data_IF_339772276048
#
_entry.id   IF_339772276048
#
_cell.length_a   1.000
_cell.length_b   1.000
_cell.length_c   1.000
_cell.angle_alpha   90.00
_cell.angle_beta   90.00
_cell.angle_gamma   90.00
#
_symmetry.space_group_name_H-M   'P 1'
#
loop_
_entity.id
_entity.type
_entity.pdbx_description
1 polymer ?
#
# COMPACT_ATOMS: atom_id res chain seq x y z
N UNK A 1 -20.50 -4.55 -0.30
CA UNK A 1 -19.21 -3.54 -0.98
C UNK A 1 -17.80 -5.13 -1.38
N UNK A 2 -18.60 -5.76 -2.68
CA UNK A 2 -17.63 -6.47 -3.24
C UNK A 2 -17.37 -6.18 -4.45
N UNK A 3 -17.63 -4.95 -5.01
CA UNK A 3 -16.81 -4.80 -5.71
C UNK A 3 -16.06 -3.43 -6.54
N UNK A 4 -15.17 -3.50 -5.19
CA UNK A 4 -13.35 -2.88 -5.24
C UNK A 4 -12.32 -4.26 -5.54
N UNK A 5 -12.83 -4.61 -6.93
CA UNK A 5 -11.63 -5.38 -7.49
C UNK A 5 -10.79 -4.18 -7.58
N UNK A 6 -9.38 -3.98 -6.81
CA UNK A 6 -8.49 -3.62 -7.82
C UNK A 6 -8.39 -4.62 -8.97
N UNK A 7 -8.35 -3.97 -10.53
CA UNK A 7 -8.07 -4.49 -11.48
C UNK A 7 -6.42 -4.74 -10.88
N UNK A 8 -6.50 -6.10 -11.42
CA UNK A 8 -5.07 -6.41 -11.14
C UNK A 8 -4.66 -5.99 -12.50
N UNK A 9 -3.36 -4.98 -12.12
CA UNK A 9 -2.40 -4.48 -12.63
C UNK A 9 -1.61 -5.87 -12.83
N UNK A 10 -1.72 -6.60 -14.37
CA UNK A 10 -1.54 -7.79 -14.71
C UNK A 10 -0.19 -7.38 -14.78
N UNK A 11 0.61 -7.13 -14.20
CA UNK A 11 2.03 -6.95 -14.22
C UNK A 11 3.38 -8.06 -14.85
N UNK A 12 3.78 -7.80 -15.90
CA UNK A 12 4.48 -9.05 -16.53
C UNK A 12 5.80 -9.21 -15.63
N UNK A 13 6.36 -8.49 -14.35
CA UNK A 13 7.50 -8.58 -13.83
C UNK A 13 6.87 -9.37 -12.56
N UNK A 14 5.80 -9.39 -12.01
CA UNK A 14 5.05 -9.58 -10.87
C UNK A 14 4.91 -11.36 -11.59
N UNK A 15 4.47 -11.19 -12.71
CA UNK A 15 4.57 -12.49 -13.44
C UNK A 15 5.73 -13.37 -13.17
N UNK A 16 6.62 -12.99 -14.03
CA UNK A 16 7.57 -13.18 -14.25
C UNK A 16 8.64 -13.89 -12.66
N UNK A 17 8.37 -12.85 -11.70
CA UNK A 17 9.24 -12.99 -10.33
C UNK A 17 7.87 -14.10 -9.73
N UNK A 18 6.84 -14.21 -10.37
CA UNK A 18 6.04 -15.10 -9.40
C UNK A 18 6.25 -16.23 -9.89
N UNK A 19 6.65 -16.74 -11.17
CA UNK A 19 6.87 -18.18 -12.31
C UNK A 19 8.43 -18.51 -11.59
N UNK A 20 9.37 -17.57 -11.50
CA UNK A 20 10.80 -18.02 -11.13
C UNK A 20 10.41 -18.01 -9.47
N UNK A 21 9.79 -17.78 -8.74
CA UNK A 21 9.25 -17.87 -7.23
C UNK A 21 9.28 -19.49 -6.82
N UNK A 22 8.02 -19.63 -7.82
CA UNK A 22 7.32 -21.43 -7.61
C UNK A 22 7.94 -22.54 -7.97
N UNK A 23 9.01 -22.08 -9.28
CA UNK A 23 10.09 -22.81 -9.53
C UNK A 23 11.30 -23.42 -8.33
N UNK A 24 11.62 -22.18 -7.87
CA UNK A 24 12.01 -22.21 -6.59
C UNK A 24 12.23 -22.80 -5.44
N UNK A 25 10.71 -22.72 -4.89
CA UNK A 25 9.88 -23.07 -3.87
C UNK A 25 10.13 -24.56 -4.03
N UNK A 26 9.37 -25.16 -5.45
CA UNK A 26 9.89 -26.37 -5.74
C UNK A 26 11.29 -26.94 -5.51
N UNK A 27 12.15 -26.47 -6.09
CA UNK A 27 13.37 -27.46 -6.15
C UNK A 27 14.74 -27.09 -4.77
N UNK A 28 13.56 -26.07 -3.79
CA UNK A 28 13.92 -26.45 -2.45
C UNK A 28 13.40 -27.45 -1.88
N UNK A 29 11.96 -27.78 -2.01
CA UNK A 29 11.36 -28.59 -1.49
C UNK A 29 12.00 -30.20 -1.77
N UNK A 30 12.05 -30.26 -3.28
CA UNK A 30 12.77 -31.51 -3.56
C UNK A 30 14.40 -31.79 -3.57
N UNK A 31 15.17 -30.79 -3.25
CA UNK A 31 16.38 -30.89 -2.74
C UNK A 31 16.83 -31.51 -1.15
N UNK A 32 15.89 -32.15 0.02
CA UNK A 32 16.03 -32.67 0.68
C UNK A 32 16.72 -32.49 1.81
N UNK A 33 17.36 -31.44 1.75
CA UNK A 33 17.97 -30.48 2.94
C UNK A 33 17.58 -29.73 4.32
N UNK A 34 16.34 -30.39 4.44
CA UNK A 34 15.52 -30.05 5.98
C UNK A 34 15.74 -31.04 6.68
N UNK A 35 16.71 -30.56 7.56
CA UNK A 35 17.31 -31.19 9.23
C UNK A 35 18.60 -31.87 8.59
N UNK A 36 19.85 -30.92 9.12
CA UNK A 36 20.69 -31.44 9.95
C UNK A 36 20.43 -30.71 10.98
N UNK A 37 20.02 -31.95 12.32
CA UNK A 37 19.81 -31.06 13.47
C UNK A 37 20.74 -31.96 14.45
N UNK A 38 21.96 -31.69 14.42
CA UNK A 38 23.14 -32.12 15.41
C UNK A 38 23.15 -31.93 16.66
N UNK A 39 22.54 -31.84 17.87
CA UNK A 39 22.40 -31.98 19.12
C UNK A 39 23.45 -30.96 19.23
N UNK A 40 23.68 -30.00 20.37
CA UNK A 40 24.56 -29.85 21.26
C UNK A 40 24.05 -30.42 22.75
N UNK A 41 24.56 -31.52 23.47
CA UNK A 41 23.74 -31.55 24.92
C UNK A 41 24.48 -30.54 25.71
N UNK A 42 22.95 -30.47 26.43
CA UNK A 42 22.95 -29.22 27.54
C UNK A 42 22.41 -28.46 27.79
N UNK A 43 21.04 -28.52 27.54
CA UNK A 43 19.52 -27.77 27.82
C UNK A 43 19.63 -26.31 28.03
N UNK A 44 19.92 -25.65 26.62
CA UNK A 44 20.01 -24.18 26.31
C UNK A 44 19.21 -24.09 24.60
N UNK A 45 18.74 -22.89 24.22
CA UNK A 45 17.80 -22.36 22.98
C UNK A 45 18.36 -23.34 21.60
N UNK A 46 17.49 -23.92 20.95
CA UNK A 46 17.70 -25.30 20.03
C UNK A 46 17.84 -23.68 18.79
N UNK A 47 19.19 -23.80 18.07
CA UNK A 47 19.60 -23.09 16.96
C UNK A 47 19.38 -23.67 15.71
N UNK A 48 18.52 -23.25 14.92
CA UNK A 48 18.72 -23.97 13.61
C UNK A 48 19.70 -22.93 12.32
N UNK A 49 20.20 -23.32 11.93
CA UNK A 49 21.89 -23.19 10.86
C UNK A 49 20.81 -23.61 9.61
N UNK A 50 20.52 -22.63 8.67
CA UNK A 50 20.20 -23.45 7.06
C UNK A 50 20.99 -22.14 6.45
N UNK A 51 21.95 -23.03 5.54
CA UNK A 51 22.75 -22.47 4.23
C UNK A 51 21.83 -22.44 2.92
N UNK A 52 21.84 -20.94 2.33
CA UNK A 52 20.92 -20.76 1.13
C UNK A 52 22.06 -20.99 0.01
N UNK A 53 21.37 -22.30 -0.66
CA UNK A 53 21.77 -22.18 -2.32
C UNK A 53 22.12 -20.47 -3.09
N UNK A 54 23.58 -20.58 -3.51
CA UNK A 54 23.30 -19.28 -4.44
C UNK A 54 23.00 -18.82 -4.72
N UNK A 55 22.37 -17.80 -4.87
CA UNK A 55 21.64 -17.08 -5.75
C UNK A 55 22.05 -16.76 -6.72
N UNK A 56 21.88 -16.96 -8.19
CA UNK A 56 23.29 -16.91 -9.38
C UNK A 56 23.88 -15.94 -9.15
N UNK A 57 25.26 -16.51 -9.17
CA UNK A 57 26.49 -15.56 -8.86
C UNK A 57 26.90 -15.04 -7.90
N UNK A 58 26.07 -14.77 -6.73
CA UNK A 58 26.21 -14.35 -5.30
C UNK A 58 26.90 -15.35 -3.99
N UNK A 59 27.45 -15.08 -3.40
CA UNK A 59 28.09 -15.82 -1.95
C UNK A 59 26.69 -16.31 -1.54
N UNK A 60 27.19 -17.39 -0.71
CA UNK A 60 25.78 -17.97 0.01
C UNK A 60 25.92 -17.23 1.00
N UNK A 61 24.84 -17.15 1.63
CA UNK A 61 24.61 -16.69 3.07
C UNK A 61 23.93 -17.59 4.00
N UNK A 62 24.64 -17.98 5.04
CA UNK A 62 24.73 -18.97 6.18
C UNK A 62 23.30 -17.88 7.16
N UNK A 63 22.24 -19.01 6.98
CA UNK A 63 21.02 -18.61 7.91
C UNK A 63 21.09 -18.77 9.51
N UNK A 64 21.25 -18.10 10.20
CA UNK A 64 20.87 -19.13 11.87
C UNK A 64 19.56 -18.16 12.29
N UNK A 65 19.02 -18.87 12.49
CA UNK A 65 17.68 -18.84 13.66
C UNK A 65 17.72 -18.83 14.80
N UNK A 66 17.68 -18.27 15.43
CA UNK A 66 17.20 -18.66 16.95
C UNK A 66 15.53 -18.41 17.37
N UNK A 67 14.80 -19.18 17.71
CA UNK A 67 13.57 -18.98 17.90
C UNK A 67 12.70 -19.84 19.60
N UNK A 68 12.19 -19.26 20.13
CA UNK A 68 12.13 -19.83 21.09
C UNK A 68 11.23 -21.43 21.05
N UNK A 69 11.16 -21.87 21.48
CA UNK A 69 10.65 -23.50 21.84
C UNK A 69 8.99 -23.33 21.34
N UNK A 70 8.10 -22.69 21.85
CA UNK A 70 7.00 -22.30 21.73
C UNK A 70 6.59 -22.22 20.76
N UNK A 71 7.23 -21.17 19.80
CA UNK A 71 7.29 -20.61 18.44
C UNK A 71 7.72 -21.64 16.98
N UNK A 72 8.33 -23.01 17.80
CA UNK A 72 9.22 -23.65 16.61
C UNK A 72 8.21 -23.96 15.28
N UNK A 73 6.98 -24.50 15.46
CA UNK A 73 6.32 -24.54 14.20
C UNK A 73 6.44 -23.10 12.83
N UNK A 74 7.00 -21.90 13.28
CA UNK A 74 7.02 -21.22 12.63
C UNK A 74 8.50 -20.55 12.58
N UNK A 75 9.47 -21.91 12.74
CA UNK A 75 11.02 -21.61 12.19
C UNK A 75 11.00 -21.52 10.81
N UNK A 76 10.33 -22.22 10.35
CA UNK A 76 10.32 -22.31 8.46
C UNK A 76 10.10 -20.83 8.03
N UNK A 77 8.67 -20.31 8.25
CA UNK A 77 8.16 -18.92 8.01
C UNK A 77 9.26 -17.87 8.20
N UNK A 78 9.84 -17.76 9.21
CA UNK A 78 11.16 -16.74 9.45
C UNK A 78 12.20 -16.99 8.44
N UNK A 79 13.03 -18.22 8.23
CA UNK A 79 13.91 -18.92 7.10
C UNK A 79 13.32 -18.15 5.89
N UNK A 80 12.27 -18.72 5.50
CA UNK A 80 11.41 -18.03 3.95
C UNK A 80 10.95 -17.14 4.26
N UNK A 81 10.58 -16.21 4.89
CA UNK A 81 11.18 -14.95 4.67
C UNK A 81 12.55 -13.73 4.18
N UNK A 82 13.11 -14.37 5.55
CA UNK A 82 14.42 -14.02 5.30
C UNK A 82 15.24 -13.87 3.58
N UNK A 83 14.91 -15.31 3.64
CA UNK A 83 15.65 -15.62 1.85
C UNK A 83 14.87 -14.74 0.83
N UNK A 84 13.15 -14.07 1.09
CA UNK A 84 12.51 -13.22 0.33
C UNK A 84 13.11 -12.25 0.58
N UNK A 85 12.98 -11.63 1.54
CA UNK A 85 13.97 -9.96 1.77
C UNK A 85 15.27 -10.34 1.11
N UNK A 86 16.34 -11.43 1.16
CA UNK A 86 17.80 -11.11 0.88
C UNK A 86 17.46 -11.59 -0.99
N UNK A 87 16.44 -11.95 -1.31
CA UNK A 87 16.59 -12.23 -2.77
C UNK A 87 16.06 -11.20 -3.43
N UNK A 88 15.15 -10.46 -3.01
CA UNK A 88 13.88 -9.18 -3.58
C UNK A 88 14.57 -7.87 -3.64
N UNK A 89 15.07 -7.77 -2.33
CA UNK A 89 16.24 -6.68 -2.50
C UNK A 89 17.58 -6.90 -2.59
N UNK A 90 18.11 -7.76 -2.40
CA UNK A 90 19.33 -8.50 -3.77
C UNK A 90 19.29 -8.03 -4.86
N UNK A 91 18.03 -8.70 -5.50
CA UNK A 91 17.77 -8.16 -6.75
C UNK A 91 17.53 -6.89 -7.04
N UNK A 92 16.76 -6.09 -6.52
CA UNK A 92 16.17 -4.65 -6.88
C UNK A 92 16.93 -3.77 -6.61
N UNK A 93 18.04 -3.60 -5.53
CA UNK A 93 19.01 -2.21 -4.78
C UNK A 93 20.46 -3.23 -5.19
N UNK A 94 21.05 -3.76 -4.69
CA UNK A 94 22.51 -4.43 -4.73
C UNK A 94 22.86 -5.59 -3.94
N UNK A 95 23.45 -6.65 -3.75
CA UNK A 95 24.08 -7.55 -3.39
C UNK A 95 24.23 -7.58 -1.86
N UNK A 96 23.48 -8.64 -1.24
CA UNK A 96 24.32 -8.32 0.09
C UNK A 96 25.71 -8.98 0.58
N UNK A 97 26.11 -8.20 1.32
CA UNK A 97 27.92 -8.38 1.31
C UNK A 97 28.06 -9.29 2.21
N UNK A 98 27.27 -10.13 3.24
CA UNK A 98 27.56 -10.73 4.57
C UNK A 98 27.89 -11.81 4.10
N UNK A 99 28.19 -13.07 5.04
CA UNK A 99 28.40 -14.23 4.51
C UNK A 99 27.06 -14.99 5.19
N UNK A 100 26.48 -14.55 6.34
CA UNK A 100 25.89 -15.03 7.32
C UNK A 100 24.53 -13.97 7.92
N UNK A 101 23.84 -14.17 8.24
CA UNK A 101 22.90 -13.55 8.99
C UNK A 101 21.88 -14.29 10.46
N UNK A 102 21.98 -13.66 11.19
CA UNK A 102 21.10 -14.13 12.83
C UNK A 102 19.66 -13.79 13.10
N UNK A 103 18.56 -13.96 12.54
CA UNK A 103 17.52 -13.96 13.25
C UNK A 103 17.21 -14.46 14.39
N UNK A 104 16.57 -13.44 15.41
CA UNK A 104 16.03 -14.05 16.25
C UNK A 104 14.54 -13.62 16.39
N UNK A 105 14.08 -14.09 16.99
CA UNK A 105 12.15 -14.38 17.54
C UNK A 105 12.77 -14.39 19.51
N UNK A 106 12.65 -13.49 20.17
CA UNK A 106 13.28 -12.75 20.82
C UNK A 106 11.93 -13.06 22.27
N UNK A 107 12.31 -13.30 23.50
CA UNK A 107 11.30 -13.94 24.26
C UNK A 107 10.33 -12.36 24.48
N UNK A 108 8.11 -13.26 24.59
CA UNK A 108 7.82 -12.35 24.74
C UNK A 108 7.78 -11.06 25.80
N UNK A 109 7.43 -9.98 25.20
CA UNK A 109 7.71 -8.83 26.49
C UNK A 109 8.90 -8.40 26.82
N UNK A 110 10.17 -8.78 26.13
CA UNK A 110 11.08 -8.67 26.45
C UNK A 110 11.63 -7.07 25.82
N UNK A 111 10.55 -6.33 25.06
CA UNK A 111 11.02 -4.97 24.28
C UNK A 111 12.13 -4.81 23.38
N UNK A 112 12.50 -6.46 23.36
CA UNK A 112 14.01 -6.62 22.24
C UNK A 112 13.43 -7.00 20.82
N UNK A 113 11.91 -6.65 20.22
CA UNK A 113 11.41 -7.56 19.28
C UNK A 113 11.38 -6.07 17.90
N UNK A 114 11.25 -6.46 17.23
CA UNK A 114 11.44 -5.71 15.46
C UNK A 114 12.70 -4.72 15.90
N UNK A 115 13.77 -4.91 16.13
CA UNK A 115 15.54 -4.61 16.01
C UNK A 115 16.13 -4.90 15.06
N UNK A 116 17.27 -3.87 14.15
CA UNK A 116 17.54 -4.21 12.38
C UNK A 116 19.55 -4.05 12.80
N UNK A 117 19.86 -4.75 13.83
CA UNK A 117 21.31 -4.66 14.12
C UNK A 117 21.90 -5.35 12.71
N UNK A 118 22.73 -4.56 12.21
CA UNK A 118 24.08 -5.50 10.76
C UNK A 118 24.14 -6.90 11.17
N UNK A 119 24.04 -7.86 10.65
CA UNK A 119 24.28 -9.45 10.18
C UNK A 119 23.21 -9.82 11.71
N UNK A 120 22.34 -9.37 12.22
CA UNK A 120 21.40 -9.77 13.61
C UNK A 120 20.51 -8.68 13.42
N UNK A 121 19.22 -9.60 13.52
CA UNK A 121 17.81 -8.60 13.94
C UNK A 121 17.08 -9.60 14.34
N UNK A 122 16.23 -8.82 15.27
CA UNK A 122 15.03 -9.79 16.13
C UNK A 122 14.08 -9.39 15.17
N UNK A 123 13.27 -10.25 14.83
CA UNK A 123 11.82 -10.86 14.36
C UNK A 123 11.03 -10.44 15.69
N UNK A 124 9.85 -10.97 15.59
CA UNK A 124 8.73 -11.08 16.29
C UNK A 124 7.69 -11.73 15.62
N UNK A 125 6.90 -13.25 16.60
CA UNK A 125 6.12 -14.07 16.36
C UNK A 125 5.37 -13.88 17.66
N UNK A 126 3.79 -14.59 17.69
CA UNK A 126 3.03 -15.01 18.68
C UNK A 126 2.29 -16.28 18.33
N UNK A 127 2.13 -16.81 19.13
CA UNK A 127 1.30 -17.92 19.43
C UNK A 127 0.35 -17.94 18.68
N UNK A 128 0.17 -19.00 17.92
CA UNK A 128 -1.16 -19.23 16.97
C UNK A 128 -1.12 -18.81 15.63
N UNK A 129 -0.07 -17.98 15.51
CA UNK A 129 0.06 -17.02 14.32
C UNK A 129 -0.73 -17.79 12.73
N UNK A 130 -1.77 -17.54 12.25
CA UNK A 130 -2.29 -18.76 11.09
C UNK A 130 -1.24 -17.99 9.56
N UNK A 131 -1.00 -18.99 9.12
CA UNK A 131 -0.60 -18.89 7.57
C UNK A 131 -1.19 -18.04 6.91
N UNK A 132 -0.59 -17.07 6.10
CA UNK A 132 -1.25 -16.11 5.02
C UNK A 132 -1.98 -15.05 6.11
N UNK A 133 -1.63 -14.73 7.15
CA UNK A 133 -1.82 -13.45 8.16
C UNK A 133 -1.15 -12.44 8.26
N UNK A 134 -0.23 -12.32 7.59
CA UNK A 134 0.61 -10.96 7.39
C UNK A 134 1.78 -11.13 8.23
N UNK A 135 2.10 -12.23 9.59
CA UNK A 135 3.17 -12.27 10.31
C UNK A 135 3.14 -13.80 10.85
N UNK A 136 4.50 -14.30 10.85
CA UNK A 136 5.42 -13.38 10.95
C UNK A 136 6.49 -12.56 9.79
N UNK A 137 6.07 -13.42 8.54
CA UNK A 137 6.10 -12.68 7.03
C UNK A 137 6.79 -11.31 7.21
N UNK A 138 5.73 -10.78 7.32
CA UNK A 138 6.04 -9.09 7.59
C UNK A 138 6.92 -8.29 8.33
N UNK A 139 6.92 -8.79 9.34
CA UNK A 139 7.94 -7.62 10.04
C UNK A 139 9.59 -8.89 9.91
N UNK A 140 9.47 -9.75 9.99
CA UNK A 140 10.67 -10.84 9.48
C UNK A 140 11.39 -9.96 8.10
N UNK A 141 10.28 -9.68 7.14
CA UNK A 141 11.11 -9.07 6.10
C UNK A 141 11.72 -7.69 6.20
N UNK A 142 10.87 -7.12 6.83
CA UNK A 142 11.16 -5.91 7.20
C UNK A 142 12.39 -5.80 7.82
N UNK A 143 12.43 -6.53 9.20
CA UNK A 143 13.64 -6.18 10.08
C UNK A 143 14.96 -7.12 8.72
N UNK A 144 15.01 -8.25 8.26
CA UNK A 144 15.82 -8.63 6.90
C UNK A 144 16.34 -6.96 5.84
N UNK A 145 15.43 -6.48 5.72
CA UNK A 145 14.86 -5.28 5.02
C UNK A 145 16.03 -4.28 5.11
N UNK A 146 16.51 -4.03 6.74
CA UNK A 146 17.09 -3.07 7.43
C UNK A 146 18.49 -3.59 7.25
N UNK A 147 18.56 -4.95 6.98
CA UNK A 147 20.10 -5.02 6.07
C UNK A 147 20.29 -4.45 4.82
N UNK A 148 19.67 -3.61 4.23
CA UNK A 148 19.97 -3.04 3.07
C UNK A 148 19.83 -1.47 3.55
N UNK A 149 18.15 -1.04 3.62
CA UNK A 149 18.33 0.11 4.15
C UNK A 149 18.51 0.59 5.58
N UNK A 150 19.45 1.55 5.67
CA UNK A 150 20.15 1.68 7.52
C UNK A 150 21.35 0.57 7.44
N UNK A 151 21.70 -0.50 7.37
CA UNK A 151 23.13 -1.13 7.54
C UNK A 151 23.68 -1.36 6.90
N UNK A 152 23.53 -1.28 5.44
CA UNK A 152 24.33 -0.71 4.33
C UNK A 152 24.07 0.35 3.61
N UNK A 153 22.95 1.44 3.82
CA UNK A 153 22.73 2.40 3.86
C UNK A 153 22.55 3.31 5.08
N UNK A 154 23.80 4.09 5.40
CA UNK A 154 23.80 4.25 7.04
C UNK A 154 23.18 6.09 7.23
N UNK A 155 22.18 5.80 7.14
CA UNK A 155 21.16 7.40 7.39
C UNK A 155 21.57 7.80 8.76
N UNK A 156 21.38 9.06 9.13
CA UNK A 156 20.78 9.71 10.46
C UNK A 156 19.86 9.15 10.91
N UNK A 157 19.41 8.15 11.71
CA UNK A 157 17.96 7.66 12.14
C UNK A 157 17.49 8.92 13.31
N UNK A 158 18.32 9.21 13.81
CA UNK A 158 17.84 9.89 14.74
C UNK A 158 16.91 11.47 14.29
N UNK A 159 17.48 11.83 12.96
CA UNK A 159 16.98 13.47 12.36
C UNK A 159 16.38 12.61 11.12
N UNK A 160 16.67 11.34 10.38
CA UNK A 160 15.64 10.89 9.09
C UNK A 160 15.71 9.99 9.39
N UNK A 161 14.86 9.34 10.08
CA UNK A 161 14.35 8.09 10.46
C UNK A 161 13.48 7.63 8.80
N UNK A 162 12.89 8.42 8.37
CA UNK A 162 12.34 8.50 7.20
C UNK A 162 13.05 7.58 6.10
N UNK A 163 14.50 8.10 6.08
CA UNK A 163 15.22 6.82 5.09
C UNK A 163 15.43 5.91 5.25
N UNK A 164 15.36 5.59 6.36
CA UNK A 164 15.75 4.18 6.74
C UNK A 164 14.39 3.52 6.79
N UNK A 165 13.42 3.78 7.68
CA UNK A 165 11.99 2.95 8.05
C UNK A 165 10.84 3.33 6.74
N UNK A 166 11.08 4.20 6.06
CA UNK A 166 9.99 4.26 5.08
C UNK A 166 10.67 3.55 3.92
N UNK A 167 11.86 3.81 3.46
CA UNK A 167 12.31 3.24 1.93
C UNK A 167 11.92 2.01 2.32
N UNK A 168 12.26 0.97 3.34
CA UNK A 168 12.05 -0.25 3.96
C UNK A 168 10.90 -0.78 3.86
N UNK A 169 9.69 0.38 4.74
CA UNK A 169 8.60 -0.09 4.58
C UNK A 169 8.06 -0.36 3.25
N UNK A 170 8.14 0.59 1.99
CA UNK A 170 7.81 0.37 0.74
C UNK A 170 8.39 -0.97 0.22
N UNK A 171 10.10 -1.19 0.26
CA UNK A 171 10.30 -2.24 0.10
C UNK A 171 10.35 -3.58 0.51
N UNK A 172 9.57 -3.67 2.10
CA UNK A 172 8.85 -4.58 2.81
C UNK A 172 7.74 -5.12 1.78
N UNK A 173 6.98 -4.07 2.02
CA UNK A 173 5.03 -3.84 1.15
C UNK A 173 5.27 -4.80 0.10
N UNK A 174 6.29 -4.74 -1.22
CA UNK A 174 6.40 -4.98 -2.49
C UNK A 174 6.98 -6.23 -2.74
N UNK A 175 7.86 -6.85 -1.74
CA UNK A 175 8.47 -8.05 -1.20
C UNK A 175 7.28 -9.04 -1.03
N UNK A 176 6.77 -8.44 0.03
CA UNK A 176 5.54 -9.62 0.92
C UNK A 176 4.26 -9.41 0.01
N UNK A 177 3.90 -8.81 -1.24
CA UNK A 177 2.83 -8.69 -2.31
C UNK A 177 3.50 -9.68 -3.34
N UNK A 178 5.26 -9.69 -3.50
CA UNK A 178 5.72 -10.18 -4.37
C UNK A 178 5.38 -11.91 -3.91
N UNK A 179 6.17 -12.44 -3.32
CA UNK A 179 6.32 -13.35 -2.38
C UNK A 179 4.94 -14.24 -1.71
N UNK A 180 4.00 -13.54 -0.95
CA UNK A 180 3.68 -14.11 -0.90
C UNK A 180 1.55 -14.35 -0.92
N UNK A 181 1.83 -12.87 -1.66
CA UNK A 181 0.55 -12.14 -2.32
C UNK A 181 -0.53 -11.60 -1.20
N UNK A 182 -1.66 -11.84 -1.18
CA UNK A 182 -2.76 -10.95 -0.76
C UNK A 182 -2.79 -11.47 0.88
N UNK A 183 -3.08 -10.65 1.90
CA UNK A 183 -3.41 -11.28 3.13
C UNK A 183 -4.95 -11.35 3.56
N UNK A 184 -4.77 -12.23 4.38
CA UNK A 184 -6.23 -12.69 5.12
C UNK A 184 -6.58 -11.65 6.25
N UNK A 185 -7.62 -11.81 6.90
CA UNK A 185 -7.86 -10.72 7.67
C UNK A 185 -7.73 -11.73 9.09
N UNK A 186 -6.78 -11.22 9.93
CA UNK A 186 -6.29 -11.80 11.29
C UNK A 186 -7.05 -10.81 12.12
N UNK A 187 -8.09 -11.40 13.41
CA UNK A 187 -8.41 -10.44 14.34
C UNK A 187 -8.32 -11.31 15.49
N UNK A 188 -7.46 -10.20 16.94
CA UNK A 188 -7.07 -11.31 17.97
C UNK A 188 -7.68 -10.68 19.26
N UNK A 189 -8.56 -11.78 19.98
CA UNK A 189 -8.93 -11.74 21.05
C UNK A 189 -8.62 -12.18 22.30
N UNK A 190 -9.10 -12.07 23.29
CA UNK A 190 -9.18 -12.24 24.78
C UNK A 190 -7.80 -11.62 25.04
N UNK A 191 -7.28 -10.27 25.16
CA UNK A 191 -6.55 -9.18 25.31
C UNK A 191 -6.71 -9.28 27.04
N UNK A 192 -5.54 -9.66 27.42
CA UNK A 192 -5.90 -9.57 28.83
C UNK A 192 -5.70 -8.23 29.43
N UNK A 193 -6.62 -8.43 30.60
CA UNK A 193 -7.12 -7.22 31.25
C UNK A 193 -5.54 -6.14 31.96
N UNK A 194 -5.39 -4.73 31.94
CA UNK A 194 -4.46 -3.93 32.37
C UNK A 194 -3.28 -3.88 31.16
N UNK A 195 -2.99 -4.74 30.48
CA UNK A 195 -1.88 -4.90 29.55
C UNK A 195 -2.13 -4.16 28.45
N UNK A 196 -0.87 -3.85 27.52
CA UNK A 196 -1.04 -2.80 26.18
C UNK A 196 -0.99 -4.24 25.11
N UNK A 197 -1.06 -5.58 25.45
CA UNK A 197 -0.70 -6.93 24.77
C UNK A 197 -2.42 -6.46 23.97
N UNK A 198 -1.67 -7.23 22.18
CA UNK A 198 -2.90 -7.62 21.55
C UNK A 198 -3.71 -8.92 21.99
N UNK A 199 -4.40 -9.56 21.72
CA UNK A 199 -5.10 -10.64 21.70
C UNK A 199 -4.44 -12.13 21.65
N UNK A 200 -4.70 -12.59 22.24
CA UNK A 200 -3.47 -13.75 22.14
C UNK A 200 -4.01 -15.24 21.03
N UNK A 201 -5.58 -14.99 21.33
CA UNK A 201 -6.77 -16.07 19.87
C UNK A 201 -6.55 -15.40 18.77
N UNK A 202 -6.28 -16.01 17.58
CA UNK A 202 -6.53 -15.39 16.38
C UNK A 202 -7.68 -16.14 15.77
N UNK A 203 -8.62 -15.07 15.08
CA UNK A 203 -9.28 -15.82 14.58
C UNK A 203 -9.24 -15.14 12.62
N UNK A 204 -8.83 -15.94 11.92
CA UNK A 204 -8.78 -15.40 10.83
C UNK A 204 -10.23 -15.59 10.21
N UNK A 205 -10.20 -14.71 8.67
CA UNK A 205 -11.75 -14.79 8.33
C UNK A 205 -11.38 -14.67 6.82
N UNK A 206 -11.33 -16.16 6.36
CA UNK A 206 -10.70 -16.60 4.54
C UNK A 206 -11.35 -16.03 3.92
N UNK A 207 -12.59 -15.78 3.76
CA UNK A 207 -13.21 -14.86 2.84
C UNK A 207 -13.20 -13.10 2.88
N UNK A 208 -12.14 -12.44 3.74
CA UNK A 208 -11.80 -11.21 4.08
C UNK A 208 -10.33 -11.19 3.28
N UNK A 209 -10.15 -11.05 2.41
CA UNK A 209 -8.78 -10.60 2.05
C UNK A 209 -8.81 -9.40 1.57
N UNK A 210 -7.62 -8.87 2.42
CA UNK A 210 -7.11 -7.47 1.73
C UNK A 210 -6.22 -7.38 0.58
N UNK A 211 -6.29 -7.53 -0.12
CA UNK A 211 -5.37 -6.16 -1.19
C UNK A 211 -4.61 -5.24 -1.06
N UNK A 212 -3.65 -5.56 -0.96
CA UNK A 212 -2.80 -4.03 -0.40
C UNK A 212 -3.15 -4.14 1.11
N UNK A 213 -3.12 -4.57 2.18
CA UNK A 213 -3.07 -5.02 3.68
C UNK A 213 -2.07 -3.98 3.97
N UNK A 214 -1.13 -4.09 3.73
CA UNK A 214 0.35 -3.47 4.11
C UNK A 214 -0.04 -1.45 3.35
N UNK A 215 -0.53 -1.62 2.43
CA UNK A 215 -1.38 -0.33 1.98
C UNK A 215 -2.44 0.53 2.63
N UNK A 216 -3.32 -0.27 3.08
CA UNK A 216 -4.29 0.38 3.83
C UNK A 216 -3.81 0.34 5.44
N UNK A 217 -2.44 -0.69 5.95
CA UNK A 217 -2.23 -0.09 7.20
C UNK A 217 -1.57 1.32 7.24
N UNK A 218 -1.01 1.22 6.36
CA UNK A 218 0.05 2.45 5.93
C UNK A 218 -1.09 3.76 5.86
N UNK A 219 -1.96 3.70 5.22
CA UNK A 219 -3.12 4.54 4.89
C UNK A 219 -3.72 4.72 5.95
N UNK A 220 -4.15 4.17 6.66
CA UNK A 220 -4.68 4.31 8.50
C UNK A 220 -3.96 4.92 9.24
N UNK A 221 -2.49 4.44 9.32
CA UNK A 221 -1.55 5.50 10.02
C UNK A 221 -1.27 6.62 9.21
N UNK A 222 -0.99 7.00 8.38
CA UNK A 222 -0.41 8.28 7.43
C UNK A 222 -2.11 9.13 7.65
N UNK A 223 -4.13 8.75 7.47
CA UNK A 223 -4.58 9.69 7.95
C UNK A 223 -4.34 10.30 9.52
N UNK A 224 -4.03 9.60 10.25
CA UNK A 224 -3.69 9.42 11.62
C UNK A 224 -3.16 11.10 12.15
N UNK A 225 -1.81 11.26 10.77
CA UNK A 225 -0.34 11.95 11.06
C UNK A 225 -0.37 12.76 10.04
N UNK A 226 -1.21 12.81 9.03
CA UNK A 226 -0.87 13.63 7.28
C UNK A 226 -0.36 14.91 7.61
N UNK A 227 -0.68 15.56 8.37
CA UNK A 227 -0.84 17.11 8.31
C UNK A 227 -0.17 17.71 10.06
N UNK A 228 0.20 16.58 10.55
CA UNK A 228 0.62 16.65 12.13
C UNK A 228 1.84 17.15 12.02
N UNK A 229 3.18 16.65 11.05
CA UNK A 229 4.75 17.45 11.00
C UNK A 229 5.17 17.45 9.81
N UNK A 230 5.78 18.22 8.79
CA UNK A 230 6.79 17.99 7.95
C UNK A 230 7.53 17.27 8.36
N UNK A 231 8.03 15.99 7.33
CA UNK A 231 9.12 15.62 7.26
C UNK A 231 10.37 15.72 7.34
N UNK A 232 10.37 17.39 6.56
CA UNK A 232 11.91 17.92 6.79
C UNK A 232 12.31 18.42 8.19
N UNK A 233 11.50 18.04 9.57
CA UNK A 233 12.33 19.00 10.94
C UNK A 233 12.53 17.36 11.29
N UNK A 234 13.73 17.47 12.17
CA UNK A 234 14.43 16.08 12.34
C UNK A 234 13.35 15.26 13.27
N UNK A 235 13.95 14.06 13.31
CA UNK A 235 12.76 12.76 13.72
C UNK A 235 12.27 13.19 14.75
N UNK A 236 13.41 13.26 15.81
CA UNK A 236 13.21 13.55 17.60
C UNK A 236 12.31 14.41 17.60
N UNK A 237 12.10 15.72 16.92
CA UNK A 237 10.98 16.43 17.17
C UNK A 237 9.72 16.41 16.69
N UNK A 238 9.43 15.52 16.08
CA UNK A 238 7.89 15.01 15.85
C UNK A 238 7.02 14.94 17.12
N UNK A 239 5.93 14.86 16.67
CA UNK A 239 4.76 14.84 17.84
C UNK A 239 5.21 13.46 17.82
N UNK A 240 5.07 13.01 19.73
CA UNK A 240 5.40 11.69 20.01
C UNK A 240 4.22 10.20 19.33
N UNK A 241 3.00 11.23 19.47
CA UNK A 241 1.94 9.66 18.97
C UNK A 241 1.97 9.99 17.42
N UNK A 242 2.58 10.81 16.40
CA UNK A 242 2.36 10.60 15.16
C UNK A 242 4.13 10.32 14.23
N UNK A 243 4.86 10.72 15.08
CA UNK A 243 6.26 10.39 14.43
C UNK A 243 6.40 8.92 13.45
N UNK A 244 6.11 8.00 14.21
CA UNK A 244 6.27 6.64 13.98
C UNK A 244 5.38 6.71 12.84
N UNK A 245 3.89 7.02 12.45
CA UNK A 245 3.45 6.98 11.38
C UNK A 245 4.02 7.95 9.95
N UNK A 246 4.38 8.98 10.43
CA UNK A 246 5.60 9.75 9.20
C UNK A 246 6.20 8.79 9.38
N UNK A 247 7.45 8.65 9.65
CA UNK A 247 8.68 7.80 9.06
C UNK A 247 8.45 6.55 8.44
N UNK A 248 7.27 5.95 8.30
CA UNK A 248 6.97 4.69 8.18
C UNK A 248 6.07 4.75 7.11
N UNK A 249 4.74 5.10 7.32
CA UNK A 249 3.20 5.51 6.68
C UNK A 249 3.67 6.18 5.61
N UNK A 250 3.43 7.54 5.88
CA UNK A 250 3.92 8.61 4.92
C UNK A 250 5.15 7.87 4.03
N UNK A 251 6.01 7.82 4.07
CA UNK A 251 6.88 7.42 3.14
C UNK A 251 6.87 6.53 2.18
N UNK A 252 6.30 5.73 2.86
CA UNK A 252 6.04 4.33 2.04
C UNK A 252 4.49 4.26 0.93
N UNK A 253 3.61 5.63 1.23
CA UNK A 253 2.62 6.06 0.51
C UNK A 253 3.24 6.87 -0.60
N UNK A 254 3.98 7.72 -0.05
CA UNK A 254 4.53 8.72 -1.07
C UNK A 254 5.49 7.95 -2.64
N UNK A 255 6.55 7.02 -1.64
CA UNK A 255 6.84 6.15 -2.65
C UNK A 255 6.22 4.93 -3.42
N UNK A 256 5.00 4.60 -2.84
CA UNK A 256 4.18 3.77 -3.58
C UNK A 256 3.29 4.94 -4.64
N UNK A 257 3.08 6.13 -4.51
CA UNK A 257 2.74 7.31 -5.33
C UNK A 257 3.36 7.21 -6.09
N UNK A 258 4.66 7.53 -6.42
CA UNK A 258 6.00 7.69 -7.17
C UNK A 258 5.72 6.36 -7.85
N UNK A 259 5.94 5.47 -7.33
CA UNK A 259 5.50 3.89 -8.02
C UNK A 259 4.48 3.87 -9.28
N UNK A 260 3.20 4.06 -8.68
CA UNK A 260 2.35 4.31 -9.86
C UNK A 260 2.74 5.67 -10.91
N UNK A 261 3.02 6.44 -10.58
CA UNK A 261 3.48 8.08 -11.70
C UNK A 261 4.32 7.57 -12.48
N UNK A 262 5.54 7.04 -11.91
CA UNK A 262 6.68 6.88 -12.67
C UNK A 262 6.82 5.92 -13.32
N UNK A 263 6.80 4.72 -12.93
CA UNK A 263 6.52 3.40 -13.17
C UNK A 263 7.34 2.33 -12.29
N UNK A 264 7.47 1.35 -11.88
CA UNK A 264 8.20 0.39 -10.97
C UNK A 264 9.92 0.42 -11.79
N UNK A 265 9.78 0.09 -12.86
CA UNK A 265 11.49 0.28 -13.60
C UNK A 265 11.73 1.65 -13.07
N UNK A 266 11.39 2.57 -13.53
CA UNK A 266 12.25 3.92 -12.46
C UNK A 266 12.34 4.47 -11.36
N UNK A 267 11.06 4.22 -10.69
CA UNK A 267 11.49 3.82 -9.05
C UNK A 267 12.28 2.80 -8.26
N UNK A 268 12.62 1.63 -9.29
CA UNK A 268 13.73 0.61 -9.20
C UNK A 268 14.86 1.23 -8.76
N UNK A 269 14.87 1.69 -10.45
CA UNK A 269 16.55 2.48 -10.72
C UNK A 269 16.67 3.19 -9.62
N UNK A 270 16.00 4.47 -9.03
CA UNK A 270 16.33 5.74 -8.19
C UNK A 270 16.61 4.52 -7.03
N UNK A 271 16.17 3.80 -6.31
CA UNK A 271 16.21 2.99 -5.03
C UNK A 271 17.37 2.49 -5.60
N UNK A 272 17.93 2.05 -6.80
CA UNK A 272 19.13 0.91 -6.79
C UNK A 272 19.81 1.93 -6.98
N UNK A 273 20.01 2.83 -7.86
CA UNK A 273 20.85 3.97 -7.94
C UNK A 273 21.38 4.64 -6.62
N UNK A 274 20.30 5.00 -5.85
CA UNK A 274 20.84 5.56 -4.21
C UNK A 274 21.47 4.72 -3.27
N UNK A 275 21.20 3.22 -3.33
CA UNK A 275 21.43 2.48 -2.82
C UNK A 275 23.11 2.42 -3.07
N UNK A 276 23.21 1.72 -4.35
CA UNK A 276 24.72 1.49 -5.31
C UNK A 276 25.72 3.09 -4.61
N UNK A 277 25.38 3.96 -4.77
CA UNK A 277 26.17 4.94 -4.28
C UNK A 277 26.59 5.43 -3.00
N UNK A 278 25.02 5.03 -1.81
CA UNK A 278 25.01 5.24 -0.48
C UNK A 278 25.24 4.68 0.10
N UNK A 279 25.70 2.96 -0.31
CA UNK A 279 26.42 2.01 0.39
C UNK A 279 27.76 1.92 0.67
N UNK A 280 27.68 1.60 2.51
CA UNK A 280 28.43 2.47 3.20
C UNK A 280 29.38 3.70 3.58
N UNK A 281 28.15 4.68 3.89
CA UNK A 281 27.79 6.08 3.50
C UNK A 281 26.67 6.37 4.12
N UNK A 282 26.89 7.97 4.39
CA UNK A 282 25.56 8.39 5.05
C UNK A 282 24.91 9.84 4.38
N UNK A 283 23.72 8.88 4.16
CA UNK A 283 23.28 10.15 2.96
C UNK A 283 22.59 10.92 3.87
N UNK A 284 22.28 12.12 3.16
CA UNK A 284 21.18 13.26 3.59
C UNK A 284 20.05 12.80 2.81
N UNK A 285 18.85 13.81 3.19
CA UNK A 285 17.58 13.61 2.41
C UNK A 285 17.55 14.04 0.72
N UNK A 286 18.70 15.42 0.92
CA UNK A 286 18.80 15.95 -0.35
C UNK A 286 19.74 14.84 -1.89
N UNK A 287 20.08 14.18 -0.65
CA UNK A 287 21.20 13.09 -1.84
C UNK A 287 20.18 12.05 -2.14
N UNK A 288 18.95 11.88 -1.22
CA UNK A 288 17.58 10.93 -2.45
C UNK A 288 17.32 11.44 -3.26
N UNK A 289 16.64 12.88 -2.51
CA UNK A 289 15.90 13.35 -4.02
C UNK A 289 17.03 14.19 -5.09
N UNK A 290 18.24 13.61 -5.38
CA UNK A 290 19.02 14.13 -6.43
C UNK A 290 18.97 13.28 -7.40
N UNK A 291 19.34 11.76 -6.77
CA UNK A 291 19.22 10.81 -7.20
C UNK A 291 18.11 10.69 -8.24
N UNK A 292 16.60 10.77 -7.22
CA UNK A 292 15.12 10.74 -7.35
C UNK A 292 15.46 11.18 -9.00
N UNK A 293 15.21 12.82 -9.05
CA UNK A 293 15.47 13.88 -10.27
C UNK A 293 16.29 13.08 -11.12
N UNK A 294 17.73 13.15 -10.92
CA UNK A 294 18.40 12.42 -11.88
C UNK A 294 17.76 10.88 -13.11
N UNK A 295 17.41 10.09 -12.06
CA UNK A 295 17.30 8.74 -12.49
C UNK A 295 15.76 8.73 -13.23
N UNK A 296 14.93 9.76 -12.93
CA UNK A 296 13.93 10.14 -13.70
C UNK A 296 13.95 11.14 -14.73
N UNK A 297 14.64 11.79 -15.25
CA UNK A 297 15.08 12.69 -15.81
C UNK A 297 14.07 14.18 -15.44
N UNK A 298 13.33 14.21 -14.59
CA UNK A 298 12.81 15.47 -14.37
C UNK A 298 12.78 16.10 -13.25
N UNK A 299 11.88 17.43 -12.91
CA UNK A 299 12.02 17.79 -11.82
C UNK A 299 11.17 17.03 -10.69
N UNK A 300 11.33 17.04 -9.73
CA UNK A 300 10.01 16.08 -8.75
C UNK A 300 10.03 17.05 -7.75
N UNK A 301 10.86 18.17 -7.26
CA UNK A 301 10.65 19.36 -6.39
C UNK A 301 9.10 19.43 -6.00
N UNK A 302 8.34 19.68 -6.94
CA UNK A 302 6.82 20.19 -7.14
C UNK A 302 5.92 18.90 -5.92
N UNK A 303 7.05 17.99 -6.31
CA UNK A 303 5.76 16.79 -5.10
C UNK A 303 6.74 16.52 -4.06
N UNK A 304 7.94 17.07 -4.15
CA UNK A 304 8.85 16.45 -2.36
C UNK A 304 8.86 17.78 -1.43
N UNK A 305 8.20 19.20 -2.40
CA UNK A 305 8.13 19.90 -1.51
C UNK A 305 6.54 19.74 -0.74
N UNK A 306 5.87 19.05 -1.33
CA UNK A 306 4.43 18.87 -0.86
C UNK A 306 4.49 17.83 0.11
N UNK A 307 4.97 16.69 0.09
CA UNK A 307 4.80 15.14 0.89
C UNK A 307 6.55 15.19 1.94
N UNK A 308 7.02 15.94 1.59
CA UNK A 308 8.56 16.02 2.66
C UNK A 308 8.97 16.96 3.26
N UNK A 309 8.73 18.32 2.78
CA UNK A 309 9.19 19.62 2.90
C UNK A 309 8.19 20.59 3.71
N UNK A 310 6.89 19.83 3.51
CA UNK A 310 5.67 20.43 3.59
C UNK A 310 4.74 19.15 4.36
N UNK A 311 3.60 19.90 5.59
CA UNK A 311 2.36 18.25 5.68
C UNK A 311 1.19 18.61 4.80
N UNK A 312 1.35 19.18 3.76
CA UNK A 312 0.51 18.83 2.66
C UNK A 312 -0.37 17.57 2.59
N UNK A 313 -2.16 18.08 3.05
CA UNK A 313 -2.52 17.17 2.79
C UNK A 313 -3.57 16.88 1.43
N UNK A 314 -3.30 15.58 0.95
CA UNK A 314 -4.12 15.20 -0.37
C UNK A 314 -5.42 14.72 0.07
N UNK A 315 -6.76 15.37 -1.20
CA UNK A 315 -7.75 15.38 -0.66
C UNK A 315 -9.03 15.47 -1.93
N UNK A 316 -8.46 15.05 -3.12
CA UNK A 316 -9.33 15.12 -4.43
C UNK A 316 -10.91 14.37 -4.36
N UNK A 317 -11.97 15.06 -4.54
CA UNK A 317 -13.06 14.86 -4.31
C UNK A 317 -14.35 15.03 -5.71
N UNK A 318 -14.94 14.39 -6.38
CA UNK A 318 -16.58 15.17 -7.20
C UNK A 318 -16.80 15.38 -6.56
N UNK A 319 -17.36 16.81 -6.56
CA UNK A 319 -18.02 17.82 -5.51
C UNK A 319 -19.19 17.77 -6.28
N UNK A 320 -19.52 17.98 -7.86
CA UNK A 320 -21.08 17.56 -8.39
C UNK A 320 -20.93 17.18 -9.40
N UNK A 321 -22.52 16.35 -9.68
CA UNK A 321 -22.42 15.35 -11.28
C UNK A 321 -23.36 16.05 -11.49
N UNK A 322 -23.95 17.12 -12.92
CA UNK A 322 -25.07 17.04 -13.50
C UNK A 322 -25.40 16.50 -15.11
N UNK A 323 -26.38 16.44 -15.44
CA UNK A 323 -26.50 16.20 -16.78
C UNK A 323 -27.74 16.17 -17.07
N UNK A 324 -28.50 17.57 -17.89
CA UNK A 324 -29.52 18.09 -18.08
C UNK A 324 -29.54 17.88 -19.47
N UNK A 325 -30.67 17.30 -20.20
CA UNK A 325 -30.92 17.88 -21.61
C UNK A 325 -30.42 18.97 -22.43
N UNK A 326 -29.80 19.01 -23.32
CA UNK A 326 -28.77 20.51 -23.70
C UNK A 326 -30.52 21.15 -24.59
N UNK A 327 -30.74 22.32 -24.17
CA UNK A 327 -31.69 22.68 -24.90
C UNK A 327 -30.69 22.99 -26.82
N UNK A 328 -31.63 22.40 -27.54
CA UNK A 328 -31.43 22.48 -28.89
C UNK A 328 -32.22 23.66 -29.85
N UNK A 329 -31.35 25.04 -29.48
CA UNK A 329 -31.67 26.23 -29.90
C UNK A 329 -30.88 26.06 -31.73
N UNK A 330 -31.99 26.00 -32.59
CA UNK A 330 -31.54 26.20 -33.55
C UNK A 330 -32.31 26.47 -34.71
N UNK A 331 -31.98 26.52 -36.29
CA UNK A 331 -32.68 26.52 -37.22
C UNK A 331 -32.88 25.29 -37.43
N UNK A 332 -33.80 24.39 -37.64
CA UNK A 332 -34.06 22.69 -38.26
C UNK A 332 -34.73 22.72 -39.37
N UNK A 333 -34.39 22.43 -40.50
CA UNK A 333 -34.79 22.12 -41.64
C UNK A 333 -35.63 21.51 -41.81
N UNK A 334 -37.13 21.27 -41.62
CA UNK A 334 -38.62 20.75 -41.87
C UNK A 334 -38.97 20.75 -43.26
N UNK A 335 -39.06 19.84 -44.22
CA UNK A 335 -39.51 19.92 -45.77
C UNK A 335 -39.00 21.51 -46.34
N UNK A 336 -37.89 21.90 -45.97
CA UNK A 336 -37.07 23.01 -46.86
C UNK A 336 -37.51 24.64 -46.48
N UNK A 337 -38.25 24.21 -45.32
CA UNK A 337 -38.59 25.75 -44.28
C UNK A 337 -37.63 25.46 -43.37
N UNK A 338 -36.87 26.89 -42.56
CA UNK A 338 -36.41 26.82 -41.47
C UNK A 338 -36.73 26.78 -40.35
N UNK A 339 -37.20 26.13 -39.22
CA UNK A 339 -38.08 26.55 -38.46
C UNK A 339 -37.29 26.19 -37.04
N UNK A 340 -37.16 27.70 -36.25
CA UNK A 340 -36.62 27.54 -35.42
C UNK A 340 -37.11 27.15 -33.70
N UNK A 341 -36.30 26.12 -33.72
CA UNK A 341 -36.61 25.50 -32.75
C UNK A 341 -36.31 25.52 -31.12
N UNK A 342 -36.57 26.17 -30.31
CA UNK A 342 -36.30 26.74 -29.30
C UNK A 342 -36.72 25.40 -28.37
N UNK A 343 -36.57 24.21 -27.76
CA UNK A 343 -37.33 23.58 -26.94
C UNK A 343 -36.37 23.90 -25.51
N UNK A 344 -37.63 24.27 -24.92
CA UNK A 344 -37.25 23.87 -22.91
C UNK A 344 -35.94 23.23 -22.52
N UNK A 345 -34.83 23.66 -21.87
CA UNK A 345 -34.46 22.97 -21.17
C UNK A 345 -35.15 22.46 -19.73
N UNK A 346 -35.78 21.36 -20.17
CA UNK A 346 -36.43 20.59 -19.19
C UNK A 346 -35.76 19.97 -18.31
N UNK A 347 -35.60 20.60 -17.01
CA UNK A 347 -34.90 20.39 -16.03
C UNK A 347 -35.29 18.58 -15.46
N UNK A 348 -36.65 18.20 -16.13
CA UNK A 348 -37.72 17.04 -15.54
C UNK A 348 -37.58 16.16 -16.21
N UNK A 349 -37.11 16.54 -17.75
CA UNK A 349 -37.29 15.69 -18.99
C UNK A 349 -36.20 14.48 -19.48
N UNK A 350 -36.83 13.04 -18.63
CA UNK A 350 -35.47 12.13 -18.27
C UNK A 350 -35.62 11.40 -19.45
N UNK A 351 -36.62 11.89 -21.11
CA UNK A 351 -36.78 10.83 -21.80
C UNK A 351 -36.91 11.55 -23.06
N UNK A 352 -36.04 12.63 -23.11
CA UNK A 352 -36.57 13.31 -24.91
C UNK A 352 -35.71 12.59 -25.76
N UNK A 353 -34.96 11.78 -26.11
CA UNK A 353 -34.05 11.28 -26.98
C UNK A 353 -32.88 12.36 -27.39
N UNK A 354 -32.79 13.09 -26.74
CA UNK A 354 -31.82 14.37 -27.24
C UNK A 354 -30.16 14.01 -26.79
N UNK A 355 -29.32 15.52 -27.47
CA UNK A 355 -27.84 15.05 -26.62
C UNK A 355 -28.35 16.07 -24.87
N UNK A 356 -27.68 15.69 -23.98
CA UNK A 356 -27.46 16.04 -22.53
C UNK A 356 -25.80 16.68 -22.30
N UNK A 357 -26.08 17.58 -21.95
CA UNK A 357 -24.85 18.84 -21.67
C UNK A 357 -25.04 18.08 -20.53
N UNK A 358 -23.61 17.29 -19.61
CA UNK A 358 -23.48 17.07 -18.53
C UNK A 358 -22.12 18.03 -18.25
N UNK A 359 -22.15 18.16 -16.77
CA UNK A 359 -21.26 18.89 -15.79
C UNK A 359 -20.89 18.10 -14.77
N UNK A 360 -19.60 18.26 -14.72
CA UNK A 360 -18.54 17.27 -13.63
C UNK A 360 -17.78 18.35 -12.95
N UNK A 361 -17.92 18.41 -11.52
CA UNK A 361 -16.93 19.41 -10.97
C UNK A 361 -15.85 18.52 -10.35
N UNK A 362 -14.89 19.32 -10.52
CA UNK A 362 -13.98 18.15 -9.32
C UNK A 362 -13.74 19.18 -8.42
N UNK A 363 -12.92 19.22 -7.54
CA UNK A 363 -12.96 19.74 -6.35
C UNK A 363 -11.61 19.23 -5.63
N UNK A 364 -10.54 20.24 -5.08
CA UNK A 364 -8.89 19.50 -4.70
C UNK A 364 -9.35 20.44 -2.99
N UNK A 365 -10.00 19.55 -2.44
CA UNK A 365 -10.30 19.81 -0.99
C UNK A 365 -9.04 20.03 0.01
N UNK A 366 -8.09 18.82 -0.24
CA UNK A 366 -6.69 19.09 0.37
C UNK A 366 -5.82 20.30 -0.23
N UNK A 367 -4.65 20.21 0.43
CA UNK A 367 -3.67 21.36 -0.11
C UNK A 367 -2.93 21.29 -1.16
N UNK A 368 -2.53 19.61 -0.84
CA UNK A 368 -1.61 19.12 -2.02
C UNK A 368 -2.13 19.00 -3.64
N UNK A 369 -0.78 19.95 -4.11
CA UNK A 369 -1.17 19.78 -5.52
C UNK A 369 -0.71 18.48 -6.01
N UNK A 370 -1.53 17.51 -7.47
CA UNK A 370 -0.96 16.21 -7.61
C UNK A 370 -1.95 16.16 -9.08
N UNK A 371 -1.14 16.38 -10.02
CA UNK A 371 -1.85 15.80 -11.68
C UNK A 371 -2.54 14.58 -11.57
N UNK A 372 -4.23 14.94 -11.85
CA UNK A 372 -5.23 13.54 -11.46
C UNK A 372 -5.99 13.55 -13.13
N UNK A 373 -6.43 12.30 -13.10
CA UNK A 373 -7.57 11.74 -14.14
C UNK A 373 -8.33 11.93 -13.61
N UNK A 374 -9.86 11.97 -14.38
CA UNK A 374 -11.51 12.09 -14.34
C UNK A 374 -11.71 11.32 -15.25
N UNK A 375 -12.42 10.44 -15.21
CA UNK A 375 -12.69 9.44 -15.52
C UNK A 375 -14.81 10.08 -15.80
N UNK A 376 -15.03 9.83 -16.62
CA UNK A 376 -16.74 10.34 -16.52
C UNK A 376 -17.17 8.76 -17.58
N UNK A 377 -18.02 8.21 -17.17
CA UNK A 377 -18.79 7.14 -17.59
C UNK A 377 -20.04 7.21 -17.79
N UNK A 378 -20.99 6.77 -19.01
CA UNK A 378 -21.98 7.44 -19.15
C UNK A 378 -23.03 6.15 -19.30
N UNK A 379 -24.21 5.95 -19.57
CA UNK A 379 -25.35 4.95 -19.18
C UNK A 379 -25.03 3.99 -20.55
N UNK A 380 -24.96 4.30 -21.29
CA UNK A 380 -24.50 4.00 -22.74
C UNK A 380 -22.96 2.46 -22.99
N UNK A 381 -22.13 3.19 -21.88
CA UNK A 381 -21.21 2.52 -21.30
C UNK A 381 -19.80 3.13 -21.96
N UNK A 382 -19.92 4.15 -22.78
CA UNK A 382 -19.19 5.37 -23.48
C UNK A 382 -18.38 5.59 -21.94
N UNK A 383 -16.96 6.25 -21.84
CA UNK A 383 -16.14 6.43 -21.03
C UNK A 383 -15.09 7.78 -21.67
N UNK A 384 -14.94 8.65 -21.30
CA UNK A 384 -14.26 9.65 -21.60
C UNK A 384 -13.42 10.13 -20.41
N UNK A 385 -12.09 10.73 -21.03
CA UNK A 385 -10.90 10.92 -19.62
C UNK A 385 -10.26 11.90 -20.11
N UNK A 386 -10.27 12.68 -19.30
CA UNK A 386 -9.67 14.14 -19.08
C UNK A 386 -8.89 14.05 -18.24
N UNK A 387 -7.53 14.86 -18.61
CA UNK A 387 -6.48 15.25 -17.28
C UNK A 387 -6.89 16.47 -16.76
N UNK A 388 -6.17 16.46 -15.18
CA UNK A 388 -6.47 17.84 -14.76
C UNK A 388 -5.06 18.15 -13.57
N UNK A 389 -4.43 19.14 -13.42
CA UNK A 389 -2.92 19.53 -13.46
C UNK A 389 -3.39 19.64 -11.70
N UNK A 390 -4.33 19.70 -11.36
CA UNK A 390 -4.67 19.56 -9.44
C UNK A 390 -4.04 21.28 -8.99
N UNK A 391 -3.90 22.48 -10.16
CA UNK A 391 -3.28 23.62 -9.62
C UNK A 391 -4.42 24.43 -8.92
N UNK A 392 -5.70 24.92 -9.73
CA UNK A 392 -6.66 25.74 -9.41
C UNK A 392 -7.61 24.52 -7.80
N UNK A 393 -8.47 25.27 -6.88
CA UNK A 393 -8.95 24.81 -6.38
C UNK A 393 -9.91 23.78 -6.79
N UNK A 394 -10.66 23.99 -7.90
CA UNK A 394 -11.41 23.04 -8.58
C UNK A 394 -11.60 23.40 -9.81
N UNK A 395 -12.10 22.58 -10.63
CA UNK A 395 -12.36 22.58 -12.18
C UNK A 395 -13.62 22.03 -12.78
N UNK A 396 -14.01 22.09 -13.45
CA UNK A 396 -15.53 22.00 -14.30
C UNK A 396 -15.25 21.60 -15.39
N UNK A 397 -15.62 20.15 -16.02
CA UNK A 397 -15.67 19.10 -17.49
C UNK A 397 -16.59 19.38 -17.77
N UNK A 398 -17.15 19.28 -19.05
CA UNK A 398 -18.35 19.67 -20.03
C UNK A 398 -18.20 18.75 -21.22
N UNK A 399 -19.20 18.06 -20.75
CA UNK A 399 -19.46 16.90 -22.18
C UNK A 399 -20.97 17.49 -22.87
N UNK A 400 -21.14 16.81 -23.75
CA UNK A 400 -22.25 16.97 -24.92
C UNK A 400 -22.47 15.81 -25.63
N UNK A 401 -23.20 14.87 -24.89
CA UNK A 401 -24.13 13.32 -25.82
C UNK A 401 -25.22 13.00 -25.78
N UNK A 402 -25.37 12.07 -26.53
CA UNK A 402 -26.65 11.18 -26.42
C UNK A 402 -26.86 10.50 -25.16
N UNK A 403 -26.32 10.31 -24.39
CA UNK A 403 -26.40 9.76 -22.95
C UNK A 403 -26.38 10.14 -21.91
N UNK A 404 -26.68 9.97 -21.15
CA UNK A 404 -26.71 10.73 -19.35
C UNK A 404 -25.48 9.87 -19.06
N UNK A 405 -24.87 11.12 -18.27
CA UNK A 405 -23.40 10.16 -17.06
C UNK A 405 -24.38 9.70 -15.94
N UNK A 406 -23.31 8.70 -16.03
CA UNK A 406 -23.63 7.35 -15.17
C UNK A 406 -23.08 7.92 -13.99
N UNK A 407 -21.64 8.43 -13.57
CA UNK A 407 -20.68 8.26 -12.68
C UNK A 407 -19.75 8.96 -13.37
N UNK A 408 -18.74 9.47 -12.15
CA UNK A 408 -17.35 10.36 -12.56
C UNK A 408 -16.77 9.84 -11.19
N UNK A 409 -15.50 10.18 -11.42
CA UNK A 409 -14.24 9.48 -10.55
C UNK A 409 -13.13 10.25 -11.01
N UNK A 410 -12.31 10.99 -9.82
CA UNK A 410 -11.31 11.54 -9.99
C UNK A 410 -9.66 10.53 -9.65
N UNK A 411 -8.78 10.83 -9.97
CA UNK A 411 -7.79 9.46 -9.75
C UNK A 411 -8.27 7.99 -9.99
N UNK A 412 -8.96 7.66 -11.50
CA UNK A 412 -9.85 6.21 -11.14
C UNK A 412 -8.44 5.09 -11.46
N UNK A 413 -7.21 5.28 -11.40
CA UNK A 413 -6.29 3.98 -11.78
C UNK A 413 -5.64 4.27 -10.31
N UNK A 414 -6.11 5.41 -9.45
CA UNK A 414 -4.82 5.11 -7.90
C UNK A 414 -3.76 5.43 -8.34
N UNK A 415 -3.47 6.43 -8.52
CA UNK A 415 -2.22 7.12 -8.78
C UNK A 415 -1.45 7.53 -7.83
N UNK A 416 -2.57 8.57 -7.16
CA UNK A 416 -2.22 9.11 -5.96
C UNK A 416 -2.50 8.63 -4.66
N UNK A 417 -1.87 7.31 -4.56
CA UNK A 417 -2.12 6.74 -2.98
C UNK A 417 -2.18 7.54 -1.63
N UNK A 418 -1.71 8.80 -2.02
CA UNK A 418 -1.63 9.99 -0.71
C UNK A 418 -3.02 10.58 -0.48
N UNK A 419 -4.19 10.27 -1.01
CA UNK A 419 -5.61 10.84 -0.99
C UNK A 419 -6.08 9.99 0.43
N UNK A 420 -6.15 11.22 0.88
CA UNK A 420 -6.60 10.73 2.76
C UNK A 420 -7.91 10.25 2.56
N UNK A 421 -9.01 10.69 1.80
CA UNK A 421 -10.36 10.93 1.38
C UNK A 421 -11.20 10.53 0.38
N UNK A 422 -10.50 8.68 -0.03
CA UNK A 422 -10.58 8.35 -1.13
C UNK A 422 -12.56 7.95 -1.64
N UNK A 423 -13.13 7.91 -0.37
CA UNK A 423 -14.76 7.91 -0.22
C UNK A 423 -15.23 9.03 -1.50
N UNK A 424 -14.90 9.94 -1.31
CA UNK A 424 -15.47 10.95 -2.40
C UNK A 424 -14.63 11.60 -3.77
N UNK A 425 -13.95 10.67 -4.07
CA UNK A 425 -13.62 10.07 -5.29
C UNK A 425 -14.30 10.29 -6.42
N UNK A 426 -15.38 9.28 -6.30
CA UNK A 426 -16.75 9.20 -7.41
C UNK A 426 -18.05 9.51 -6.67
N UNK A 427 -18.92 9.66 -7.58
CA UNK A 427 -19.92 10.21 -7.64
C UNK A 427 -20.57 9.85 -8.76
N UNK A 428 -21.72 9.22 -8.65
CA UNK A 428 -23.02 8.75 -9.13
C UNK A 428 -23.77 9.78 -9.56
N UNK A 429 -24.49 9.82 -10.86
CA UNK A 429 -25.60 10.52 -11.33
C UNK A 429 -27.02 10.57 -10.06
N UNK A 430 -27.15 9.45 -10.25
CA UNK A 430 -28.30 8.86 -9.33
C UNK A 430 -28.26 8.69 -7.76
N UNK A 431 -28.65 8.81 -6.77
CA UNK A 431 -28.13 8.60 -6.14
C UNK A 431 -28.45 7.38 -5.55
N UNK A 432 -28.28 6.33 -5.52
CA UNK A 432 -28.46 4.95 -4.43
C UNK A 432 -28.84 4.67 -3.49
N UNK A 433 -29.40 5.44 -2.60
CA UNK A 433 -29.60 5.70 -0.99
C UNK A 433 -29.59 4.40 -0.25
N UNK A 434 -30.29 3.65 -0.90
CA UNK A 434 -31.81 2.53 -0.41
C UNK A 434 -30.23 1.50 -0.13
N UNK A 435 -28.80 1.05 -1.33
CA UNK A 435 -28.06 0.06 -0.91
C UNK A 435 -27.12 0.36 0.07
N UNK A 436 -26.62 1.76 0.48
CA UNK A 436 -25.71 1.64 1.68
C UNK A 436 -26.35 1.63 2.44
N UNK A 437 -27.60 1.97 3.09
CA UNK A 437 -28.81 1.67 4.03
C UNK A 437 -29.23 0.16 4.53
N UNK A 438 -29.68 -0.63 3.02
CA UNK A 438 -29.52 -1.99 3.56
C UNK A 438 -27.74 -2.89 3.71
N UNK A 439 -27.05 -2.55 3.26
CA UNK A 439 -25.83 -3.04 3.71
C UNK A 439 -25.30 -2.63 5.27
N UNK A 440 -25.75 -1.10 5.42
CA UNK A 440 -25.36 -1.41 7.08
C UNK A 440 -26.40 -2.01 7.94
N UNK A 441 -27.87 -2.11 7.99
CA UNK A 441 -28.55 -2.64 8.16
C UNK A 441 -28.24 -4.23 8.47
N UNK A 442 -27.33 -4.73 7.38
CA UNK A 442 -27.61 -6.28 6.99
C UNK A 442 -26.20 -6.52 8.16
N UNK A 443 -25.22 -5.45 8.40
CA UNK A 443 -24.16 -5.38 9.18
C UNK A 443 -24.15 -5.27 10.23
N UNK A 444 -25.62 -4.50 10.73
CA UNK A 444 -25.79 -4.76 12.11
C UNK A 444 -26.73 -5.62 12.36
N UNK A 445 -27.39 -6.32 11.79
CA UNK A 445 -27.95 -8.14 11.78
C UNK A 445 -26.91 -8.72 12.35
N UNK A 446 -25.82 -8.91 11.58
CA UNK A 446 -25.09 -9.91 11.59
C UNK A 446 -24.49 -9.71 12.84
N UNK A 447 -23.83 -8.40 13.53
CA UNK A 447 -22.86 -8.09 14.50
C UNK A 447 -24.48 -8.76 15.69
N UNK A 448 -25.36 -8.21 15.47
CA UNK A 448 -26.51 -8.61 16.39
C UNK A 448 -26.70 -10.03 16.56
N UNK A 449 -26.85 -10.98 14.83
CA UNK A 449 -26.78 -12.21 15.47
C UNK A 449 -25.54 -12.90 16.13
N UNK A 450 -24.32 -12.67 15.81
CA UNK A 450 -23.10 -12.64 16.43
C UNK A 450 -22.98 -12.70 17.78
N UNK A 451 -23.17 -11.39 18.27
CA UNK A 451 -23.46 -11.39 19.88
C UNK A 451 -24.56 -12.17 20.86
N UNK A 452 -25.66 -12.47 19.71
CA UNK A 452 -26.57 -13.14 20.54
C UNK A 452 -25.99 -14.61 20.36
N UNK A 453 -25.73 -15.14 19.45
CA UNK A 453 -24.64 -16.12 19.27
C UNK A 453 -23.89 -16.58 20.16
N UNK A 454 -23.38 -15.80 20.35
CA UNK A 454 -22.21 -15.76 21.93
C UNK A 454 -22.72 -15.99 22.78
N UNK A 455 -23.07 -14.94 23.41
CA UNK A 455 -23.98 -14.81 24.38
C UNK A 455 -24.93 -15.97 24.49
N UNK A 456 -25.51 -16.98 23.85
CA UNK A 456 -26.31 -18.04 24.14
C UNK A 456 -25.18 -19.68 24.27
N UNK A 457 -23.92 -19.07 23.65
CA UNK A 457 -22.61 -20.08 23.99
C UNK A 457 -21.95 -19.83 25.72
N UNK A 458 -22.45 -18.69 26.27
CA UNK A 458 -21.84 -18.45 27.80
C UNK A 458 -23.39 -18.75 29.04
N UNK A 459 -24.87 -18.60 28.35
CA UNK A 459 -25.83 -18.68 29.14
C UNK A 459 -26.40 -20.27 28.80
#
# INVERSE_FOLDING_TARGET
LGLWGLRRQDDPALRVCRRLDRQAHRADRESGRHNDSSLLPGGRSRFYLYRQPRLRGRPPVDLRLLIQPEHRRQADRHIDATKAALRHYGNWYGPYPYDHLTVVDPAYGSGAGGMEYPTLFTAGTRLFNPFGGGSPEGVTIHEAGHQFWYALVGNNEFEYAWLDEGLNTFSTSRTYNVAYGEEQYVKRYFKPPGTDMRGFFPLMLDGIRYSGSFWQERMNGYRLAATSDSQAIPTYMYFPSTGSKLSYSKTALWLATLENYLGWDTLQAILSTFFERWKFRHPKPEDFFAVAEEVADQDLDWFFDQVYRAAEEFDYAIESVKSKSAAVEGMVDREGELEYVAGPADDDADDAGGVYRTEVVVRRVGGGIFPVDVLMVFEDGEEVRESWDGRYRWRKFVEERPSKLSYAVVDPDFILLLDTNRTNNSRLRESQATLPAVKWTTRWMLWLQDFLATFGFFV
#
